data_IF_500878100611
#
_entry.id   IF_500878100611
#
_cell.length_a   1.000
_cell.length_b   1.000
_cell.length_c   1.000
_cell.angle_alpha   90.00
_cell.angle_beta   90.00
_cell.angle_gamma   90.00
#
_symmetry.space_group_name_H-M   'P 1'
#
loop_
_entity.id
_entity.type
_entity.pdbx_description
1 polymer ?
#
# COMPACT_ATOMS: atom_id res chain seq x y z
N UNK A 1 9.12 -2.51 5.42
CA UNK A 1 8.72 -1.05 4.98
C UNK A 1 9.48 -0.02 5.22
N UNK A 2 9.46 0.52 6.51
CA UNK A 2 10.35 1.40 7.10
C UNK A 2 12.31 1.54 6.59
N UNK A 3 12.59 0.43 6.87
CA UNK A 3 14.31 0.26 6.13
C UNK A 3 14.12 0.38 4.36
N UNK A 4 12.79 -0.13 3.43
CA UNK A 4 13.12 -0.09 2.16
C UNK A 4 12.74 1.42 1.82
N UNK A 5 11.94 2.27 2.60
CA UNK A 5 11.90 3.62 2.36
C UNK A 5 12.92 4.78 3.03
N UNK A 6 14.09 4.06 3.87
CA UNK A 6 15.11 4.39 4.38
C UNK A 6 16.50 4.40 3.38
N UNK A 7 15.96 2.97 2.84
CA UNK A 7 17.61 2.77 2.07
C UNK A 7 17.53 3.38 0.66
N UNK A 8 16.12 3.54 -0.06
CA UNK A 8 15.82 4.70 -1.30
C UNK A 8 15.85 6.14 -1.04
N UNK A 9 15.63 6.25 -0.10
CA UNK A 9 15.84 7.83 0.16
C UNK A 9 17.33 8.12 0.21
N UNK A 10 18.01 7.26 0.98
CA UNK A 10 19.56 8.02 0.88
C UNK A 10 20.13 7.71 -0.28
N UNK A 11 20.16 6.27 -1.27
CA UNK A 11 20.27 6.19 -2.06
C UNK A 11 19.72 7.14 -3.44
N UNK A 12 18.40 7.82 -3.31
CA UNK A 12 18.15 8.97 -4.00
C UNK A 12 18.85 10.23 -3.46
N UNK A 13 19.06 10.39 -2.35
CA UNK A 13 19.53 11.69 -1.96
C UNK A 13 21.14 11.93 -2.48
N UNK A 14 22.36 10.53 -2.16
CA UNK A 14 23.10 11.08 -3.17
C UNK A 14 22.96 10.75 -4.89
N UNK A 15 22.46 10.23 -5.17
CA UNK A 15 21.83 10.62 -6.48
C UNK A 15 21.78 12.11 -6.90
N UNK A 16 20.71 12.78 -6.14
CA UNK A 16 20.05 14.32 -6.37
C UNK A 16 20.83 15.27 -5.62
N UNK A 17 21.82 14.78 -4.92
CA UNK A 17 22.81 15.90 -4.85
C UNK A 17 23.87 16.33 -5.67
N UNK A 18 24.46 15.83 -6.82
CA UNK A 18 24.46 16.03 -7.81
C UNK A 18 23.98 15.70 -9.82
N UNK A 19 22.52 15.49 -9.24
CA UNK A 19 21.94 16.25 -10.47
C UNK A 19 21.99 17.36 -10.99
N UNK A 20 21.62 17.54 -12.22
CA UNK A 20 20.78 18.47 -12.64
C UNK A 20 19.13 18.80 -12.55
N UNK A 21 18.19 19.60 -12.27
CA UNK A 21 17.04 19.85 -12.06
C UNK A 21 16.73 19.33 -13.39
N UNK A 22 15.58 18.31 -13.31
CA UNK A 22 14.44 18.11 -14.09
C UNK A 22 13.72 19.03 -14.37
N UNK A 23 13.39 19.17 -16.08
CA UNK A 23 12.60 20.60 -16.61
C UNK A 23 11.10 20.04 -15.80
N UNK A 24 10.45 22.04 -15.46
CA UNK A 24 9.69 21.63 -14.30
C UNK A 24 8.18 20.79 -14.68
N UNK A 25 8.29 21.05 -16.12
CA UNK A 25 7.03 20.02 -17.11
C UNK A 25 7.47 18.41 -16.73
N UNK A 26 8.17 17.83 -16.45
CA UNK A 26 8.67 16.20 -15.84
C UNK A 26 8.27 16.07 -14.32
N UNK A 27 8.54 17.03 -13.67
CA UNK A 27 9.16 17.26 -12.33
C UNK A 27 7.90 16.11 -11.25
N UNK A 28 6.78 16.42 -11.92
CA UNK A 28 5.46 15.45 -11.39
C UNK A 28 5.67 14.49 -11.41
N UNK A 29 5.67 13.56 -12.95
CA UNK A 29 6.05 12.45 -13.45
C UNK A 29 7.18 11.70 -12.99
N UNK A 30 8.17 12.44 -12.98
CA UNK A 30 9.68 12.02 -13.00
C UNK A 30 10.10 11.05 -11.08
N UNK A 31 9.65 12.45 -9.68
CA UNK A 31 10.11 11.80 -8.60
C UNK A 31 8.72 11.27 -8.11
N UNK A 32 7.54 10.70 -8.10
CA UNK A 32 6.74 9.98 -7.43
C UNK A 32 6.74 8.72 -8.11
N UNK A 33 6.11 8.67 -9.08
CA UNK A 33 6.17 7.23 -9.66
C UNK A 33 7.59 6.28 -9.70
N UNK A 34 8.41 6.74 -10.22
CA UNK A 34 9.85 6.14 -10.33
C UNK A 34 10.20 5.95 -8.60
N UNK A 35 9.95 6.59 -7.37
CA UNK A 35 10.01 6.28 -6.23
C UNK A 35 8.91 4.91 -5.48
N UNK A 36 8.07 5.29 -6.07
CA UNK A 36 7.16 4.29 -5.85
C UNK A 36 7.85 2.51 -6.14
N UNK A 37 7.87 2.98 -7.70
CA UNK A 37 8.62 1.54 -7.99
C UNK A 37 9.75 1.07 -6.98
N UNK A 38 10.54 1.70 -7.02
CA UNK A 38 11.99 1.37 -6.10
C UNK A 38 11.90 1.28 -4.73
N UNK A 39 10.73 2.10 -4.10
CA UNK A 39 10.48 1.60 -2.67
C UNK A 39 9.56 -0.04 -2.49
N UNK A 40 8.67 -0.33 -3.59
CA UNK A 40 8.54 -1.51 -3.67
C UNK A 40 9.46 -2.35 -3.73
N UNK A 41 10.37 -2.15 -4.98
CA UNK A 41 11.59 -3.56 -5.07
C UNK A 41 12.19 -3.57 -3.98
N UNK A 42 12.68 -2.03 -3.31
CA UNK A 42 13.53 -2.26 -2.11
C UNK A 42 12.77 -2.79 -0.52
N UNK A 43 11.60 -2.65 -0.88
CA UNK A 43 10.96 -3.65 -0.03
C UNK A 43 11.01 -5.29 -0.43
N UNK A 44 10.51 -5.81 -1.45
CA UNK A 44 10.60 -6.88 -1.64
C UNK A 44 11.87 -7.76 -1.44
N UNK A 45 13.07 -6.54 -1.80
CA UNK A 45 14.51 -7.38 -1.49
C UNK A 45 14.83 -7.09 -0.12
N UNK A 46 14.58 -6.22 0.66
CA UNK A 46 14.86 -6.15 2.14
C UNK A 46 14.26 -7.24 3.10
N UNK A 47 12.41 -7.24 2.51
CA UNK A 47 11.96 -8.39 3.20
C UNK A 47 12.01 -10.00 3.04
N UNK A 48 12.66 -10.09 1.90
CA UNK A 48 12.53 -11.37 1.27
C UNK A 48 13.27 -12.35 2.34
N UNK A 49 14.44 -12.27 2.95
CA UNK A 49 14.53 -13.38 4.08
C UNK A 49 14.02 -13.52 5.16
N UNK A 50 13.10 -12.21 5.28
CA UNK A 50 12.37 -12.45 6.41
C UNK A 50 11.10 -12.96 6.43
N UNK A 51 10.35 -13.13 5.05
CA UNK A 51 9.14 -13.77 4.08
C UNK A 51 10.00 -15.36 4.14
N UNK A 52 10.78 -15.79 3.58
CA UNK A 52 11.56 -17.38 3.56
C UNK A 52 11.36 -17.71 4.91
N UNK A 53 11.23 -17.09 6.15
CA UNK A 53 11.22 -17.76 7.33
C UNK A 53 10.18 -18.04 7.55
N UNK A 54 8.79 -17.27 7.27
CA UNK A 54 7.67 -17.76 7.21
C UNK A 54 6.82 -18.52 6.47
N UNK A 55 8.11 -19.13 5.99
CA UNK A 55 7.25 -19.51 4.33
C UNK A 55 6.25 -18.93 3.52
N UNK A 56 6.89 -17.72 3.35
CA UNK A 56 6.10 -16.79 2.28
C UNK A 56 7.03 -17.24 0.83
N UNK A 57 6.09 -17.06 0.20
CA UNK A 57 6.88 -16.76 -1.32
C UNK A 57 6.09 -15.47 -2.12
N UNK A 58 7.27 -14.79 -2.10
CA UNK A 58 6.73 -13.50 -2.64
C UNK A 58 6.87 -13.64 -3.96
N UNK A 59 5.77 -12.67 -5.15
CA UNK A 59 6.18 -12.37 -6.80
C UNK A 59 5.81 -11.00 -6.43
N UNK A 60 6.42 -10.25 -7.32
CA UNK A 60 6.56 -8.65 -7.58
C UNK A 60 5.66 -8.38 -8.90
N UNK A 61 4.89 -7.58 -9.07
CA UNK A 61 4.43 -6.70 -10.30
C UNK A 61 3.43 -8.36 -10.84
N UNK A 62 2.70 -9.04 -9.82
CA UNK A 62 1.85 -9.93 -10.01
C UNK A 62 0.40 -9.67 -10.96
N UNK A 63 0.58 -10.44 -12.40
CA UNK A 63 -0.20 -10.34 -13.41
C UNK A 63 -1.86 -10.83 -12.38
N UNK A 64 -2.69 -10.40 -12.59
CA UNK A 64 -4.33 -11.17 -12.86
C UNK A 64 -4.76 -10.77 -13.93
N UNK A 65 -5.10 -12.46 -14.09
CA UNK A 65 -5.13 -12.65 -15.61
C UNK A 65 -7.26 -12.82 -15.75
N UNK A 66 -7.26 -11.03 -16.26
CA UNK A 66 -8.97 -10.53 -15.84
C UNK A 66 -9.11 -10.46 -17.46
N UNK A 67 -8.72 -10.85 -18.47
CA UNK A 67 -9.11 -10.85 -19.93
C UNK A 67 -9.05 -11.71 -20.19
N UNK A 68 -10.60 -12.13 -21.03
CA UNK A 68 -10.85 -13.43 -21.69
C UNK A 68 -10.70 -12.18 -23.04
N UNK A 69 -10.48 -11.20 -23.57
CA UNK A 69 -10.19 -10.30 -24.62
C UNK A 69 -9.74 -8.67 -24.82
N UNK A 70 -9.29 -8.12 -25.43
CA UNK A 70 -8.89 -6.75 -25.30
C UNK A 70 -7.44 -6.55 -25.44
N UNK A 71 -6.61 -5.76 -26.25
CA UNK A 71 -5.42 -4.92 -25.75
C UNK A 71 -5.50 -4.27 -24.56
N UNK A 72 -3.72 -4.75 -23.84
CA UNK A 72 -3.83 -3.55 -22.84
C UNK A 72 -2.86 -3.83 -21.60
N UNK A 73 -2.38 -3.86 -20.86
CA UNK A 73 -1.84 -4.55 -19.49
C UNK A 73 -2.53 -5.15 -18.91
N UNK A 74 -2.36 -6.23 -18.31
CA UNK A 74 -3.22 -7.03 -17.16
C UNK A 74 -3.11 -6.27 -16.13
N UNK A 75 -4.02 -5.95 -15.06
CA UNK A 75 -4.19 -5.07 -13.84
C UNK A 75 -2.92 -6.34 -13.36
N UNK A 76 -2.00 -5.56 -12.42
CA UNK A 76 -0.95 -5.99 -11.62
C UNK A 76 -1.79 -5.73 -10.23
N UNK A 77 -0.75 -6.49 -9.22
CA UNK A 77 -0.50 -6.23 -8.11
C UNK A 77 0.83 -5.96 -7.41
N UNK A 78 1.43 -5.19 -6.59
CA UNK A 78 2.40 -4.93 -6.39
C UNK A 78 2.55 -6.24 -5.79
N UNK A 79 2.85 -6.45 -4.91
CA UNK A 79 3.49 -7.84 -4.24
C UNK A 79 2.28 -8.77 -3.48
N UNK A 80 2.61 -9.96 -4.46
CA UNK A 80 1.72 -11.39 -3.92
C UNK A 80 2.78 -11.95 -2.82
N UNK A 81 2.29 -12.31 -1.49
CA UNK A 81 2.52 -13.76 -0.75
C UNK A 81 1.87 -14.63 -0.35
N UNK A 82 2.46 -15.87 -1.24
CA UNK A 82 2.06 -16.97 -1.02
C UNK A 82 2.58 -17.94 0.37
N UNK A 83 1.19 -18.84 0.69
CA UNK A 83 2.00 -19.89 2.23
C UNK A 83 0.87 -20.24 2.34
N UNK A 84 0.59 -20.73 3.54
CA UNK A 84 -0.08 -21.49 4.27
C UNK A 84 -0.51 -20.95 5.93
N UNK A 85 -1.48 -21.14 6.33
CA UNK A 85 -2.53 -20.76 7.50
C UNK A 85 -2.15 -22.26 8.13
N UNK A 86 -1.83 -22.22 9.59
CA UNK A 86 -1.63 -23.47 10.44
C UNK A 86 -3.31 -23.72 10.14
N UNK A 87 -3.71 -25.29 10.68
CA UNK A 87 -4.98 -25.62 10.68
C UNK A 87 -5.57 -24.73 12.52
N UNK A 88 -6.85 -24.67 11.93
CA UNK A 88 -7.33 -24.40 13.62
C UNK A 88 -7.65 -25.45 14.40
N UNK A 89 -8.15 -27.02 13.84
CA UNK A 89 -8.05 -27.94 14.30
C UNK A 89 -6.77 -29.22 13.89
N UNK A 90 -6.49 -29.94 14.87
CA UNK A 90 -5.62 -30.68 14.95
C UNK A 90 -6.03 -31.93 13.64
N UNK A 91 -5.98 -32.45 12.95
CA UNK A 91 -6.37 -32.91 11.49
C UNK A 91 -6.28 -32.06 10.26
N UNK A 92 -6.86 -30.85 10.39
CA UNK A 92 -7.59 -30.28 9.19
C UNK A 92 -6.15 -29.81 8.18
N UNK A 93 -6.17 -30.33 6.92
CA UNK A 93 -5.08 -29.83 5.87
C UNK A 93 -4.90 -28.17 6.32
N UNK A 94 -3.58 -27.70 6.03
CA UNK A 94 -3.28 -26.22 5.68
C UNK A 94 -4.17 -25.63 4.33
N UNK A 95 -4.34 -24.31 5.45
CA UNK A 95 -4.97 -23.40 4.16
C UNK A 95 -4.39 -22.90 3.20
N UNK A 96 -4.41 -22.67 1.96
CA UNK A 96 -3.03 -21.83 1.51
C UNK A 96 -4.26 -20.41 1.44
N UNK A 97 -2.98 -19.48 1.21
CA UNK A 97 -3.01 -18.12 1.31
C UNK A 97 -2.70 -17.50 0.42
N UNK A 98 -3.08 -16.33 0.08
CA UNK A 98 -2.59 -15.16 -1.03
C UNK A 98 -2.49 -14.09 -0.17
N UNK A 99 -1.58 -13.25 0.47
CA UNK A 99 -1.37 -11.91 0.84
C UNK A 99 -1.17 -10.83 -0.37
N UNK A 100 -2.14 -9.54 -0.60
CA UNK A 100 -1.93 -8.76 -1.59
C UNK A 100 -1.82 -7.46 -0.91
N UNK A 101 -0.10 -7.16 -1.24
CA UNK A 101 0.23 -5.89 -0.92
C UNK A 101 -0.33 -4.74 -2.28
N UNK A 102 -0.74 -3.54 -2.17
CA UNK A 102 -0.54 -2.22 -3.06
C UNK A 102 0.17 -1.41 -2.02
N UNK A 103 1.05 -0.91 -3.02
CA UNK A 103 1.78 1.03 -2.51
C UNK A 103 1.56 2.00 -3.30
N UNK A 104 1.13 2.86 -2.33
CA UNK A 104 0.76 4.12 -2.68
C UNK A 104 1.52 4.96 -2.32
N UNK A 105 1.62 6.62 -3.15
CA UNK A 105 1.66 7.84 -2.28
C UNK A 105 0.22 8.36 -1.39
N UNK A 106 0.13 8.97 -0.82
CA UNK A 106 -1.14 9.47 -0.31
C UNK A 106 -0.92 11.25 -0.21
N UNK A 107 -1.55 11.94 -0.54
CA UNK A 107 -1.67 13.61 -0.62
C UNK A 107 -2.84 14.24 0.54
N UNK A 108 -1.64 15.58 0.51
CA UNK A 108 -2.66 16.10 1.45
C UNK A 108 -3.65 17.08 0.86
N UNK A 109 -4.80 16.86 1.15
CA UNK A 109 -6.01 17.67 0.13
C UNK A 109 -5.56 18.59 1.42
N UNK A 110 -5.89 20.26 0.61
CA UNK A 110 -5.45 21.94 1.45
C UNK A 110 -4.29 21.91 1.91
N UNK A 111 -3.26 21.42 2.06
CA UNK A 111 -2.11 21.48 2.58
C UNK A 111 -1.46 22.28 3.31
N UNK A 112 -2.28 24.05 3.17
CA UNK A 112 -1.80 25.51 3.11
C UNK A 112 -2.40 26.09 4.40
N UNK A 113 -3.48 25.13 4.82
CA UNK A 113 -4.87 25.50 6.13
C UNK A 113 -5.01 24.56 7.16
N UNK A 114 -3.83 24.77 7.83
CA UNK A 114 -4.03 23.83 9.47
C UNK A 114 -5.56 23.12 9.40
N UNK A 115 -6.16 23.86 9.96
CA UNK A 115 -7.97 23.41 10.03
C UNK A 115 -8.71 22.70 9.43
N UNK A 116 -7.87 22.72 7.77
CA UNK A 116 -9.00 21.98 6.76
C UNK A 116 -7.84 20.92 6.19
N UNK A 117 -6.78 20.31 7.04
CA UNK A 117 -6.02 20.07 6.02
C UNK A 117 -6.46 18.10 6.44
N UNK A 118 -6.69 17.19 5.62
CA UNK A 118 -6.75 16.16 5.47
C UNK A 118 -6.22 15.29 4.32
N UNK A 119 -6.17 14.32 4.70
CA UNK A 119 -5.46 13.12 3.28
C UNK A 119 -6.56 13.03 2.17
N UNK A 120 -5.86 13.01 0.94
CA UNK A 120 -7.07 12.94 0.11
C UNK A 120 -7.19 11.18 -0.29
N UNK A 121 -8.68 11.11 0.07
CA UNK A 121 -8.77 9.11 -0.37
C UNK A 121 -8.71 8.85 -1.65
N UNK A 122 -8.56 9.45 -2.51
CA UNK A 122 -8.26 8.95 -4.07
C UNK A 122 -8.06 7.77 -4.07
N UNK A 123 -6.59 8.01 -3.67
CA UNK A 123 -5.71 6.92 -4.11
C UNK A 123 -6.22 5.58 -2.72
N UNK A 124 -6.47 5.62 -1.51
CA UNK A 124 -6.90 4.94 -1.30
C UNK A 124 -8.10 3.82 -1.47
N UNK A 125 -9.03 4.71 -2.28
CA UNK A 125 -10.21 4.11 -2.70
C UNK A 125 -10.12 3.65 -3.92
N UNK A 126 -9.24 3.98 -4.73
CA UNK A 126 -8.76 3.55 -5.96
C UNK A 126 -7.78 2.10 -5.69
N UNK A 127 -6.75 2.28 -5.25
CA UNK A 127 -6.26 0.33 -4.92
C UNK A 127 -7.35 -0.22 -4.09
N UNK A 128 -7.90 0.01 -2.88
CA UNK A 128 -9.25 -0.82 -2.39
C UNK A 128 -10.24 -1.22 -3.52
N UNK A 129 -10.71 -0.72 -4.49
CA UNK A 129 -11.59 -1.28 -5.33
C UNK A 129 -11.08 -2.30 -5.85
N UNK A 130 -9.67 -1.43 -6.87
CA UNK A 130 -8.55 -2.45 -7.65
C UNK A 130 -8.61 -3.56 -6.98
N UNK A 131 -7.61 -3.87 -5.48
CA UNK A 131 -7.77 -5.00 -4.65
C UNK A 131 -9.47 -5.69 -4.52
N UNK A 132 -10.44 -5.37 -4.06
CA UNK A 132 -11.84 -5.70 -4.13
C UNK A 132 -11.82 -6.13 -5.23
N UNK A 133 -12.22 -5.71 -6.44
CA UNK A 133 -12.70 -6.41 -7.73
C UNK A 133 -11.58 -7.60 -8.05
N UNK A 134 -10.23 -7.27 -7.94
CA UNK A 134 -9.60 -8.77 -8.49
C UNK A 134 -9.69 -9.93 -7.36
N UNK A 135 -10.43 -9.81 -6.36
CA UNK A 135 -10.95 -10.53 -5.24
C UNK A 135 -11.03 -12.09 -5.75
N UNK A 136 -12.35 -11.86 -7.00
CA UNK A 136 -13.05 -12.84 -8.17
C UNK A 136 -12.15 -14.06 -8.65
N UNK A 137 -10.27 -13.32 -9.52
CA UNK A 137 -10.11 -13.55 -10.14
C UNK A 137 -9.53 -14.82 -10.22
N UNK A 138 -9.44 -15.57 -11.00
CA UNK A 138 -8.66 -17.14 -10.81
C UNK A 138 -7.46 -16.97 -10.14
N UNK A 139 -6.67 -17.70 -9.17
CA UNK A 139 -5.78 -17.83 -8.30
C UNK A 139 -5.06 -18.71 -8.96
N UNK A 140 -3.27 -17.99 -9.38
CA UNK A 140 -2.50 -19.59 -10.19
C UNK A 140 -2.16 -20.24 -9.32
N UNK A 141 -2.86 -20.85 -8.31
CA UNK A 141 -2.43 -21.77 -7.09
C UNK A 141 -3.62 -22.44 -7.32
N UNK A 142 -3.50 -23.68 -7.46
CA UNK A 142 -4.95 -24.73 -7.58
C UNK A 142 -5.16 -24.77 -6.24
N UNK A 143 -6.89 -25.19 -6.45
CA UNK A 143 -7.36 -25.48 -4.48
C UNK A 143 -8.08 -24.22 -4.29
N UNK A 144 -8.74 -23.77 -3.14
CA UNK A 144 -9.54 -22.60 -2.33
C UNK A 144 -8.11 -22.41 -2.02
N UNK A 145 -8.10 -20.93 -2.13
CA UNK A 145 -7.04 -19.79 -1.59
C UNK A 145 -7.71 -18.96 -0.46
N UNK A 146 -7.20 -18.80 0.34
CA UNK A 146 -7.93 -17.27 0.84
C UNK A 146 -6.97 -16.52 0.60
N UNK A 147 -7.78 -15.31 0.67
CA UNK A 147 -7.40 -13.93 0.19
C UNK A 147 -7.20 -12.84 1.10
N UNK A 148 -6.01 -12.02 1.45
CA UNK A 148 -5.79 -11.19 2.33
C UNK A 148 -5.31 -10.06 1.30
N UNK A 149 -6.05 -8.70 1.39
CA UNK A 149 -5.95 -7.52 0.82
C UNK A 149 -5.04 -6.51 2.23
N UNK A 150 -4.30 -5.96 1.27
CA UNK A 150 -3.36 -5.01 2.23
C UNK A 150 -3.20 -3.66 1.37
N UNK A 151 -3.05 -2.32 1.79
CA UNK A 151 -2.66 -1.17 1.04
C UNK A 151 -1.46 -0.58 2.13
N UNK A 152 -0.48 0.03 1.30
CA UNK A 152 0.73 0.31 2.41
C UNK A 152 0.31 1.70 1.63
N UNK A 153 0.15 3.00 2.13
CA UNK A 153 -0.23 4.76 2.03
C UNK A 153 1.02 5.01 2.51
N UNK A 154 1.68 6.17 2.10
CA UNK A 154 3.24 6.50 2.55
C UNK A 154 3.11 7.68 1.83
N UNK A 155 3.94 8.69 3.04
CA UNK A 155 4.31 9.95 2.09
C UNK A 155 5.93 10.85 2.78
N UNK A 156 6.36 11.78 2.15
CA UNK A 156 7.36 12.34 2.96
C UNK A 156 6.78 13.68 3.17
N UNK A 157 7.18 14.00 4.96
CA UNK A 157 6.48 15.66 5.09
C UNK A 157 8.20 16.06 5.41
N UNK A 158 8.98 17.44 5.54
CA UNK A 158 9.33 18.11 5.83
C UNK A 158 9.24 18.81 7.45
N UNK A 159 8.59 17.70 8.22
CA UNK A 159 8.42 18.04 9.27
C UNK A 159 8.65 17.49 10.92
N UNK A 160 9.17 17.93 11.64
CA UNK A 160 9.82 17.15 13.06
C UNK A 160 8.83 15.83 12.79
N UNK A 161 9.36 14.55 13.31
CA UNK A 161 9.20 13.14 13.66
C UNK A 161 8.51 13.87 15.10
N UNK A 162 7.19 13.79 15.43
CA UNK A 162 7.38 14.03 16.89
C UNK A 162 5.78 13.13 16.93
N UNK A 163 4.95 13.23 18.43
CA UNK A 163 4.07 12.21 18.38
C UNK A 163 2.73 12.66 17.97
N UNK A 164 2.83 14.12 18.31
CA UNK A 164 1.40 14.87 17.74
C UNK A 164 1.81 14.85 16.20
N UNK A 165 2.42 14.82 15.46
CA UNK A 165 2.69 14.72 14.05
C UNK A 165 1.86 13.17 13.82
N UNK A 166 2.60 12.20 14.16
CA UNK A 166 2.10 10.71 14.20
C UNK A 166 0.70 10.34 14.38
N UNK A 167 0.21 11.18 15.13
CA UNK A 167 -1.44 11.43 16.64
C UNK A 167 -2.38 11.81 15.01
N UNK A 168 -1.95 13.15 14.19
CA UNK A 168 -2.19 13.92 13.28
C UNK A 168 -2.87 12.65 12.02
N UNK A 169 -1.49 12.39 11.88
CA UNK A 169 -1.40 11.02 10.87
C UNK A 169 -2.50 10.45 11.37
N UNK A 170 -2.28 9.36 11.97
CA UNK A 170 -3.23 8.38 12.16
C UNK A 170 -4.35 8.88 12.47
N UNK A 171 -5.17 9.56 13.36
CA UNK A 171 -6.41 10.82 12.24
C UNK A 171 -6.86 10.63 11.34
N UNK A 172 -6.09 11.39 10.61
CA UNK A 172 -6.00 12.01 8.99
C UNK A 172 -6.28 10.46 8.21
N UNK A 173 -5.25 9.30 8.77
CA UNK A 173 -6.02 8.29 7.68
C UNK A 173 -7.36 7.41 8.05
N UNK A 174 -7.09 7.09 9.46
CA UNK A 174 -8.67 6.74 9.45
C UNK A 174 -9.69 7.89 9.01
N UNK A 175 -9.98 8.83 9.11
CA UNK A 175 -11.30 9.31 8.72
C UNK A 175 -10.97 9.16 7.11
N UNK A 176 -9.90 9.66 6.52
CA UNK A 176 -9.98 8.61 5.14
C UNK A 176 -9.97 7.37 4.52
N UNK A 177 -9.78 6.24 5.31
CA UNK A 177 -10.47 4.98 5.34
C UNK A 177 -11.48 4.95 5.10
N UNK A 178 -12.07 5.88 6.33
CA UNK A 178 -13.77 5.97 6.52
C UNK A 178 -14.69 6.82 5.22
N UNK A 179 -14.44 7.69 4.59
CA UNK A 179 -14.56 8.58 3.61
C UNK A 179 -13.94 7.48 2.10
N UNK A 180 -12.84 6.89 2.15
CA UNK A 180 -12.83 6.37 1.02
C UNK A 180 -14.00 4.67 0.85
N UNK A 181 -14.22 4.30 1.98
CA UNK A 181 -15.35 3.21 2.26
C UNK A 181 -16.69 3.36 1.90
N UNK A 182 -17.15 4.96 2.33
CA UNK A 182 -18.22 5.82 2.16
C UNK A 182 -18.26 5.82 0.50
N UNK A 183 -17.53 6.49 0.32
CA UNK A 183 -17.47 7.19 -1.27
C UNK A 183 -17.38 5.77 -2.05
N UNK A 184 -16.48 4.64 -2.21
CA UNK A 184 -16.48 3.49 -3.29
C UNK A 184 -17.71 2.89 -4.02
N UNK A 185 -17.28 2.64 -5.17
CA UNK A 185 -18.59 2.25 -6.05
C UNK A 185 -18.81 0.63 -5.86
N UNK A 186 -18.03 0.18 -4.94
CA UNK A 186 -18.08 -1.45 -4.19
C UNK A 186 -19.33 -1.55 -3.40
N UNK A 187 -20.51 -1.76 -3.10
CA UNK A 187 -21.33 -2.14 -2.03
C UNK A 187 -20.48 -3.28 -1.02
N UNK A 188 -20.32 -3.31 0.36
CA UNK A 188 -19.65 -4.20 0.99
C UNK A 188 -18.54 -4.52 1.39
N UNK A 189 -17.64 -3.48 0.44
CA UNK A 189 -16.19 -3.03 0.92
C UNK A 189 -16.36 -2.47 2.25
N UNK A 190 -15.11 -2.45 2.70
CA UNK A 190 -14.84 -2.21 3.31
C UNK A 190 -13.09 -1.91 4.19
N UNK A 191 -12.80 -0.39 4.06
CA UNK A 191 -11.10 -0.28 4.54
C UNK A 191 -11.18 0.23 5.65
N UNK A 192 -10.23 -0.86 6.60
CA UNK A 192 -10.17 -1.01 7.76
C UNK A 192 -8.20 0.03 8.10
N UNK A 193 -8.13 0.20 8.64
CA UNK A 193 -7.13 1.58 9.07
C UNK A 193 -6.58 0.43 10.56
N UNK A 194 -4.99 0.13 9.96
CA UNK A 194 -4.83 -0.92 11.12
C UNK A 194 -3.70 -0.45 11.74
N UNK A 195 -2.47 0.09 11.07
CA UNK A 195 -1.60 1.37 11.72
C UNK A 195 -1.00 2.55 11.36
N UNK A 196 -0.59 3.19 12.07
CA UNK A 196 0.52 4.45 11.25
C UNK A 196 1.84 4.09 12.44
N UNK A 197 2.71 4.58 10.86
CA UNK A 197 4.27 4.85 12.04
C UNK A 197 4.83 5.61 10.88
N UNK A 198 5.63 5.96 11.63
CA UNK A 198 6.73 7.32 11.10
C UNK A 198 8.13 6.90 11.36
N UNK A 199 8.87 7.68 10.25
CA UNK A 199 10.31 7.27 10.54
C UNK A 199 10.95 8.60 10.30
N UNK A 200 12.21 8.89 10.46
CA UNK A 200 13.25 10.34 10.48
C UNK A 200 13.76 9.43 8.84
N UNK A 201 14.02 10.39 8.22
CA UNK A 201 14.89 10.08 6.76
C UNK A 201 16.05 11.25 6.75
N UNK A 202 17.04 11.07 5.65
CA UNK A 202 17.81 11.97 5.60
C UNK A 202 17.75 13.15 4.98
N UNK A 203 18.16 14.40 6.44
CA UNK A 203 18.10 16.02 5.31
C UNK A 203 19.22 16.44 5.12
N UNK A 204 19.24 17.52 3.93
CA UNK A 204 20.45 17.72 3.40
C UNK A 204 21.28 18.97 4.33
N UNK A 205 20.24 19.61 4.52
CA UNK A 205 20.73 20.77 5.68
C UNK A 205 20.82 20.43 7.43
N UNK A 206 21.52 21.20 7.66
CA UNK A 206 21.60 20.80 9.27
C UNK A 206 19.65 21.92 9.66
N UNK A 207 19.08 21.28 10.14
CA UNK A 207 17.99 21.94 10.75
C UNK A 207 17.03 21.33 10.15
N UNK A 208 16.95 20.68 8.76
CA UNK A 208 15.70 20.02 8.49
C UNK A 208 15.63 19.13 8.90
N UNK A 209 14.32 18.65 8.65
CA UNK A 209 13.57 17.93 9.09
C UNK A 209 12.98 16.83 7.96
N UNK A 210 13.13 15.63 7.83
CA UNK A 210 12.46 14.59 6.68
C UNK A 210 12.06 13.44 7.29
N UNK A 211 10.63 13.01 7.25
CA UNK A 211 10.17 12.46 7.50
C UNK A 211 9.36 11.66 7.06
N UNK A 212 9.13 10.17 6.41
CA UNK A 212 8.15 9.10 5.94
C UNK A 212 6.74 9.25 7.04
N UNK A 213 5.97 8.78 6.77
CA UNK A 213 4.38 8.27 7.20
C UNK A 213 4.42 7.20 6.79
N UNK A 214 3.52 5.80 6.83
CA UNK A 214 3.18 5.12 6.64
C UNK A 214 2.30 4.94 7.02
N UNK A 215 0.92 4.47 7.08
CA UNK A 215 -0.28 3.94 7.08
C UNK A 215 -0.64 2.35 6.32
N UNK A 216 -1.08 1.59 6.93
CA UNK A 216 -1.48 -0.04 6.35
C UNK A 216 -2.93 -0.07 6.55
N UNK A 217 -3.50 -0.43 5.61
CA UNK A 217 -4.75 -0.83 5.48
C UNK A 217 -5.44 -1.79 4.84
N UNK A 218 -6.26 -2.68 5.59
CA UNK A 218 -6.91 -3.85 4.94
C UNK A 218 -8.19 -3.88 4.21
N UNK A 219 -8.12 -4.24 3.51
CA UNK A 219 -9.59 -3.97 2.64
C UNK A 219 -10.45 -5.53 2.24
N UNK A 220 -11.66 -5.84 2.76
CA UNK A 220 -12.06 -6.55 2.78
C UNK A 220 -13.78 -6.85 2.40
N UNK A 221 -14.05 -7.76 2.35
CA UNK A 221 -15.66 -7.72 1.57
C UNK A 221 -16.26 -8.29 2.96
N UNK A 222 -17.21 -7.39 2.77
CA UNK A 222 -18.56 -7.79 3.98
C UNK A 222 -19.42 -9.38 2.64
N UNK A 223 -19.47 -10.37 3.40
CA UNK A 223 -20.32 -11.62 2.56
C UNK A 223 -21.47 -10.67 2.08
N UNK A 224 -22.10 -10.77 0.71
CA UNK A 224 -23.08 -10.37 -0.02
C UNK A 224 -24.73 -11.05 1.33
N UNK A 225 -25.09 -10.31 2.05
CA UNK A 225 -26.97 -10.51 2.23
C UNK A 225 -26.91 -11.82 2.12
N UNK A 226 -26.90 -12.95 2.63
CA UNK A 226 -27.74 -14.22 2.45
C UNK A 226 -28.98 -13.66 1.85
N UNK A 227 -29.43 -14.21 0.72
CA UNK A 227 -31.06 -13.46 0.39
C UNK A 227 -31.71 -14.38 1.13
N UNK A 228 -32.70 -13.80 2.02
CA UNK A 228 -33.75 -15.17 2.46
C UNK A 228 -34.17 -15.46 1.50
N UNK A 229 -34.22 -16.49 1.39
CA UNK A 229 -34.91 -17.20 0.41
C UNK A 229 -36.37 -17.21 0.58
N UNK A 230 -37.19 -16.59 -0.43
CA UNK A 230 -38.84 -17.02 -0.16
C UNK A 230 -39.38 -18.17 0.38
#
# INVERSE_FOLDING_TARGET
MQGAIESVDAERFVLERDQREAPQELSEYARAGSYEVSVVGRFHTLAQRWLERQKLAAVWERPVAKRTSGSGRHPTIDISLFGEVAPVNDGDPPTKREVRLEFGFFEIASPKRPSTRRVDPSKLRGDAEKLFDLRAATSPVAGPIEIENYILLWRIANEKNTGDNLKWHHRALTTSANVATTDSTFHGIQIEHLLTSSVDLIAARTNEHRVAYVGVFSVVGQPAPTAAMP
#
